data_IF_438268511302
#
_entry.id   IF_438268511302
#
_cell.length_a   1.000
_cell.length_b   1.000
_cell.length_c   1.000
_cell.angle_alpha   90.00
_cell.angle_beta   90.00
_cell.angle_gamma   90.00
#
_symmetry.space_group_name_H-M   'P 1'
#
loop_
_entity.id
_entity.type
_entity.pdbx_description
1 polymer ?
#
# COMPACT_ATOMS: atom_id res chain seq x y z
N UNK A 1 -11.23 -14.23 10.13
CA UNK A 1 -10.38 -13.78 10.92
C UNK A 1 -10.46 -12.09 10.70
N UNK A 2 -10.24 -11.71 11.77
CA UNK A 2 -10.37 -10.38 11.91
C UNK A 2 -9.43 -9.64 11.64
N UNK A 3 -9.47 -8.70 10.34
CA UNK A 3 -8.75 -8.14 10.05
C UNK A 3 -8.20 -6.62 11.05
N UNK A 4 -6.88 -6.56 11.49
CA UNK A 4 -6.76 -5.23 12.45
C UNK A 4 -6.17 -4.35 11.47
N UNK A 5 -7.18 -3.52 10.62
CA UNK A 5 -6.84 -2.36 10.06
C UNK A 5 -5.75 -1.44 10.54
N UNK A 6 -4.65 -1.70 10.67
CA UNK A 6 -3.81 -0.49 10.92
C UNK A 6 -4.44 0.52 10.21
N UNK A 7 -5.25 1.71 10.79
CA UNK A 7 -5.60 3.16 10.54
C UNK A 7 -3.90 3.84 10.35
N UNK A 8 -3.47 4.09 9.37
CA UNK A 8 -2.37 5.05 9.37
C UNK A 8 -3.22 6.53 9.52
N UNK A 9 -3.13 7.02 10.31
CA UNK A 9 -3.56 7.74 11.44
C UNK A 9 -2.06 8.54 10.95
N UNK A 10 -2.02 9.58 9.72
CA UNK A 10 -1.35 10.91 9.83
C UNK A 10 -1.83 11.86 10.41
N UNK A 11 -1.43 12.22 11.40
CA UNK A 11 -2.54 12.94 12.17
C UNK A 11 -1.69 14.68 11.68
N UNK A 12 -2.84 15.53 11.34
CA UNK A 12 -1.95 17.17 11.35
C UNK A 12 -1.28 17.55 12.50
N UNK A 13 -0.49 18.06 12.46
CA UNK A 13 0.02 18.76 13.60
C UNK A 13 -0.82 20.06 14.89
N UNK A 14 -1.24 19.60 15.00
CA UNK A 14 -2.09 20.92 16.11
C UNK A 14 -0.99 20.67 17.29
N UNK A 15 0.21 21.45 17.56
CA UNK A 15 0.72 21.95 18.64
C UNK A 15 -0.42 21.65 19.84
N UNK A 16 -0.48 20.46 20.74
CA UNK A 16 -0.71 21.18 22.27
C UNK A 16 -0.06 19.41 23.35
N UNK A 17 0.92 19.87 23.51
CA UNK A 17 1.60 18.84 24.26
C UNK A 17 1.19 18.05 25.64
N UNK A 18 0.84 16.08 25.09
CA UNK A 18 0.40 15.56 25.64
C UNK A 18 1.47 14.25 25.48
N UNK A 19 2.52 13.74 26.32
CA UNK A 19 3.57 12.88 26.15
C UNK A 19 2.47 11.76 25.97
N UNK A 20 2.35 10.45 25.43
CA UNK A 20 2.13 9.35 24.63
C UNK A 20 2.94 8.56 23.85
N UNK A 21 3.35 7.98 24.17
CA UNK A 21 4.42 6.34 23.54
C UNK A 21 4.81 6.63 22.20
N UNK A 22 6.49 7.32 22.20
CA UNK A 22 6.55 7.61 21.17
C UNK A 22 6.79 6.38 20.06
N UNK A 23 5.33 6.07 19.30
CA UNK A 23 6.27 5.27 17.69
C UNK A 23 7.26 5.99 17.07
N UNK A 24 8.64 5.31 17.23
CA UNK A 24 9.79 6.31 16.57
C UNK A 24 9.55 6.30 14.85
N UNK A 25 8.33 6.55 14.50
CA UNK A 25 8.26 7.01 13.30
C UNK A 25 9.14 8.17 12.62
N UNK A 26 9.45 8.34 12.26
CA UNK A 26 10.77 9.46 11.12
C UNK A 26 10.52 9.90 10.38
N UNK A 27 10.56 10.92 9.87
CA UNK A 27 9.75 11.27 8.36
C UNK A 27 11.60 11.54 7.62
N UNK A 28 11.40 10.66 6.68
CA UNK A 28 12.46 11.10 5.70
C UNK A 28 12.79 11.54 4.43
N UNK A 29 13.97 12.18 3.93
CA UNK A 29 13.52 12.21 2.26
C UNK A 29 13.30 11.26 1.61
N UNK A 30 12.40 11.11 0.49
CA UNK A 30 12.12 9.90 -0.63
C UNK A 30 13.77 9.74 -1.27
N UNK A 31 14.85 10.50 -1.21
CA UNK A 31 15.94 10.35 -1.46
C UNK A 31 16.63 8.99 -1.19
N UNK A 32 15.97 8.88 0.23
CA UNK A 32 16.78 7.75 1.15
C UNK A 32 15.89 6.49 1.23
N UNK A 33 15.16 6.43 0.29
CA UNK A 33 14.55 5.09 -0.24
C UNK A 33 15.06 4.49 -0.83
N UNK A 34 15.17 3.13 -0.82
CA UNK A 34 15.84 1.55 -1.40
C UNK A 34 15.74 2.01 -3.00
N UNK A 35 16.08 1.59 -3.84
CA UNK A 35 16.43 1.50 -5.38
C UNK A 35 15.36 1.07 -5.94
N UNK A 36 15.28 -0.24 -5.12
CA UNK A 36 14.10 -1.06 -5.77
C UNK A 36 12.56 0.04 -5.37
N UNK A 37 12.25 0.74 -4.74
CA UNK A 37 11.31 1.43 -4.11
C UNK A 37 10.91 2.28 -5.35
N UNK A 38 12.67 3.75 -5.20
CA UNK A 38 12.41 4.69 -6.70
C UNK A 38 12.32 3.84 -7.87
N UNK A 39 12.73 2.65 -8.02
CA UNK A 39 12.34 2.31 -9.42
C UNK A 39 10.82 1.91 -9.33
N UNK A 40 10.38 1.71 -8.58
CA UNK A 40 8.69 1.25 -8.60
C UNK A 40 7.68 2.54 -8.81
N UNK A 41 8.46 3.45 -7.49
CA UNK A 41 7.63 4.56 -8.04
C UNK A 41 7.77 5.44 -9.12
N UNK A 42 8.52 4.96 -9.89
CA UNK A 42 9.03 5.96 -11.06
C UNK A 42 8.35 5.09 -12.34
N UNK A 43 8.24 3.33 -12.40
CA UNK A 43 7.66 3.20 -13.70
C UNK A 43 6.14 3.05 -12.86
N UNK A 44 5.79 3.04 -11.92
CA UNK A 44 3.77 3.19 -11.82
C UNK A 44 3.21 4.55 -11.93
N UNK A 45 4.58 5.40 -10.57
CA UNK A 45 3.88 6.68 -10.59
C UNK A 45 4.70 7.89 -10.67
N UNK A 46 5.56 8.03 -12.01
CA UNK A 46 6.50 8.77 -12.25
C UNK A 46 6.24 9.70 -12.25
N UNK A 47 5.39 10.89 -12.37
CA UNK A 47 4.25 11.84 -12.53
C UNK A 47 4.05 12.28 -11.09
N UNK A 48 3.60 11.59 -10.20
CA UNK A 48 3.00 11.75 -8.98
C UNK A 48 3.97 12.43 -7.83
N UNK A 49 3.58 13.32 -6.82
CA UNK A 49 4.16 14.45 -6.36
C UNK A 49 4.40 13.26 -5.10
N UNK A 50 5.22 13.20 -4.77
CA UNK A 50 5.57 12.34 -3.12
C UNK A 50 5.09 13.67 -1.88
N UNK A 51 4.08 13.74 -1.51
CA UNK A 51 4.29 14.28 -0.53
C UNK A 51 4.59 14.04 1.04
N UNK A 52 5.20 12.89 1.47
CA UNK A 52 5.84 12.26 2.18
C UNK A 52 6.33 10.94 2.45
N UNK A 53 7.23 10.64 3.12
CA UNK A 53 7.75 9.47 3.12
C UNK A 53 8.18 9.39 5.22
N UNK A 54 7.39 8.26 5.69
CA UNK A 54 7.58 8.01 6.90
C UNK A 54 8.48 6.62 7.21
N UNK A 55 9.17 6.43 8.13
CA UNK A 55 10.38 4.88 8.40
C UNK A 55 9.16 4.42 9.82
N UNK A 56 8.34 3.75 9.59
CA UNK A 56 8.04 3.33 10.46
C UNK A 56 8.60 1.75 11.58
N UNK A 57 8.80 1.94 12.37
CA UNK A 57 9.54 0.61 13.50
C UNK A 57 8.77 0.13 14.20
N UNK A 58 8.64 -1.05 13.72
CA UNK A 58 7.77 -2.48 14.57
C UNK A 58 8.79 -3.15 14.86
N UNK A 59 7.77 -4.15 15.69
CA UNK A 59 8.87 -5.12 16.62
C UNK A 59 9.86 -6.14 15.53
N UNK A 60 8.93 -6.46 14.65
CA UNK A 60 10.38 -7.20 13.50
C UNK A 60 11.37 -6.48 12.65
N UNK A 61 11.23 -4.85 12.59
CA UNK A 61 12.17 -4.20 12.11
C UNK A 61 11.44 -2.96 11.56
N UNK A 62 11.70 -2.73 9.90
CA UNK A 62 11.07 -1.51 9.98
C UNK A 62 10.32 -1.33 8.35
N UNK A 63 9.33 -0.70 7.52
CA UNK A 63 9.12 -0.37 6.34
C UNK A 63 8.93 1.12 6.32
N UNK A 64 8.64 1.14 5.12
CA UNK A 64 8.52 3.04 4.72
C UNK A 64 7.50 2.88 3.87
N UNK A 65 6.59 4.08 4.41
CA UNK A 65 5.20 4.28 4.29
C UNK A 65 5.45 5.76 3.40
N UNK A 66 4.82 5.67 1.96
CA UNK A 66 5.35 6.73 0.85
C UNK A 66 3.37 7.19 0.56
N UNK A 67 3.57 8.66 1.16
CA UNK A 67 2.26 9.44 0.55
C UNK A 67 2.35 9.88 -0.81
N UNK A 68 1.59 9.60 -1.76
CA UNK A 68 1.43 10.70 -3.10
C UNK A 68 0.25 11.57 -3.18
N UNK A 69 0.25 12.47 -4.18
CA UNK A 69 -0.33 13.83 -4.08
C UNK A 69 -1.73 13.40 -4.45
N UNK A 70 -2.03 12.13 -5.07
CA UNK A 70 -3.50 11.76 -5.43
C UNK A 70 -4.05 10.51 -4.02
N UNK A 71 -3.36 10.77 -3.18
CA UNK A 71 -4.00 10.24 -1.84
C UNK A 71 -3.24 8.77 -1.59
N UNK A 72 -2.75 8.25 -2.66
CA UNK A 72 -2.30 6.42 -3.20
C UNK A 72 -1.21 6.57 -1.76
N UNK A 73 -1.13 5.43 -1.00
CA UNK A 73 -0.28 4.88 0.01
C UNK A 73 0.16 4.17 0.08
N UNK A 74 1.70 3.71 -0.18
CA UNK A 74 2.34 2.53 -0.56
C UNK A 74 3.26 2.15 0.84
N UNK A 75 3.09 1.25 1.26
CA UNK A 75 4.14 0.12 2.14
C UNK A 75 4.90 -0.19 1.11
N UNK A 76 6.48 0.26 1.69
CA UNK A 76 7.49 -0.91 0.96
C UNK A 76 8.23 -1.46 2.58
N UNK A 77 8.68 -2.57 1.83
CA UNK A 77 9.52 -3.41 2.92
C UNK A 77 10.96 -2.95 2.84
N UNK A 78 12.06 -3.08 4.07
CA UNK A 78 13.21 -2.85 4.42
C UNK A 78 13.77 -3.14 2.78
N UNK A 79 13.82 -3.94 1.84
CA UNK A 79 14.74 -3.84 1.25
C UNK A 79 14.10 -3.29 -0.94
N UNK A 80 13.36 -2.18 -0.45
CA UNK A 80 12.41 -1.68 -1.24
C UNK A 80 11.61 -2.55 -1.98
N UNK A 81 11.30 -3.83 -2.14
CA UNK A 81 9.52 -4.24 -2.45
C UNK A 81 8.64 -4.05 -1.86
N UNK A 82 7.20 -3.66 -2.62
CA UNK A 82 6.09 -3.15 -2.06
C UNK A 82 5.73 -4.20 -1.48
N UNK A 83 4.64 -3.78 -0.25
CA UNK A 83 3.93 -4.33 0.81
C UNK A 83 2.53 -4.48 0.16
N UNK A 84 2.22 -3.34 0.59
CA UNK A 84 1.01 -2.55 0.37
C UNK A 84 0.38 -1.53 -0.22
N UNK A 85 -0.39 -1.60 -1.29
CA UNK A 85 -0.91 -0.24 -2.04
C UNK A 85 -2.44 0.19 -1.89
N UNK A 86 -2.16 1.31 -1.34
CA UNK A 86 -3.99 1.59 -1.17
C UNK A 86 -4.23 2.97 -1.71
N UNK A 87 -5.32 3.33 -2.70
CA UNK A 87 -5.98 4.28 -2.71
C UNK A 87 -8.12 4.17 -2.64
N UNK A 88 -8.40 4.93 -1.75
CA UNK A 88 -9.59 4.49 -1.56
C UNK A 88 -10.37 4.88 -2.28
N UNK A 89 -9.90 6.33 -2.70
CA UNK A 89 -10.87 7.26 -3.54
C UNK A 89 -10.65 7.17 -5.34
N UNK A 90 -9.61 6.78 -5.72
CA UNK A 90 -9.55 6.81 -7.15
C UNK A 90 -9.15 5.16 -7.57
N UNK A 91 -8.73 4.25 -7.12
CA UNK A 91 -8.07 2.96 -7.21
C UNK A 91 -6.69 3.11 -7.26
N UNK A 92 -5.98 1.87 -7.45
CA UNK A 92 -4.75 1.34 -7.39
C UNK A 92 -4.40 1.62 -8.94
N UNK A 93 -3.42 2.39 -9.45
CA UNK A 93 -3.08 2.41 -10.62
C UNK A 93 -3.00 0.43 -10.99
N UNK A 94 -3.53 0.44 -12.17
CA UNK A 94 -3.53 -0.57 -13.16
C UNK A 94 -1.77 -1.24 -13.32
N UNK A 95 -1.02 -0.79 -13.83
CA UNK A 95 0.01 -0.84 -13.85
C UNK A 95 1.05 -1.80 -12.52
N UNK A 96 0.48 -0.91 -11.71
CA UNK A 96 1.06 -1.71 -10.18
C UNK A 96 0.91 -3.19 -9.68
N UNK A 97 -0.61 -3.43 -10.41
CA UNK A 97 -1.18 -4.81 -9.93
C UNK A 97 -0.80 -5.79 -10.83
N UNK A 98 -0.18 -6.64 -10.09
CA UNK A 98 0.62 -8.21 -11.02
C UNK A 98 -0.31 -8.17 -12.29
N UNK A 99 0.07 -8.70 -13.54
CA UNK A 99 -0.69 -8.32 -14.75
C UNK A 99 -1.92 -9.58 -14.94
N UNK A 100 -1.52 -11.21 -14.26
CA UNK A 100 -2.42 -12.09 -14.10
C UNK A 100 -3.60 -11.92 -12.87
N UNK A 101 -2.89 -11.14 -11.86
CA UNK A 101 -4.43 -10.45 -11.16
C UNK A 101 -5.47 -9.41 -12.08
N UNK A 102 -4.78 -8.77 -12.45
CA UNK A 102 -5.60 -7.50 -13.52
C UNK A 102 -6.54 -8.32 -14.32
N UNK A 103 -5.91 -9.59 -15.26
CA UNK A 103 -6.65 -9.64 -16.58
C UNK A 103 -7.73 -10.70 -15.77
N UNK A 104 -7.38 -11.49 -14.51
CA UNK A 104 -8.58 -12.10 -13.76
C UNK A 104 -9.70 -11.01 -13.02
N UNK A 105 -9.19 -10.06 -12.87
CA UNK A 105 -10.22 -8.47 -12.33
C UNK A 105 -10.88 -8.36 -13.78
N UNK A 106 -10.26 -8.27 -14.68
CA UNK A 106 -11.22 -7.63 -15.51
C UNK A 106 -12.17 -8.64 -16.13
N UNK A 107 -11.79 -9.96 -16.44
CA UNK A 107 -12.65 -10.82 -16.78
C UNK A 107 -13.91 -10.97 -15.57
N UNK A 108 -13.91 -10.77 -14.81
CA UNK A 108 -15.05 -11.20 -13.40
C UNK A 108 -15.42 -9.92 -12.73
N UNK A 109 -14.91 -8.84 -12.62
CA UNK A 109 -15.02 -7.84 -12.19
C UNK A 109 -15.12 -6.43 -12.67
N UNK A 110 -15.47 -6.36 -14.03
CA UNK A 110 -14.92 -5.30 -15.40
C UNK A 110 -15.38 -3.84 -14.37
N UNK A 111 -16.54 -3.78 -14.13
CA UNK A 111 -16.58 -2.34 -13.19
C UNK A 111 -16.52 -2.35 -11.88
N UNK A 112 -15.74 -2.89 -11.47
CA UNK A 112 -14.80 -2.89 -9.82
C UNK A 112 -13.63 -1.94 -10.66
N UNK A 113 -13.04 -2.04 -9.61
CA UNK A 113 -11.61 -0.97 -9.10
C UNK A 113 -10.92 -1.39 -7.67
N UNK A 114 -9.31 -1.67 -8.02
CA UNK A 114 -9.18 -1.96 -6.77
C UNK A 114 -8.58 -1.19 -6.13
N UNK A 115 -8.93 -0.96 -4.41
CA UNK A 115 -8.62 -0.02 -3.63
C UNK A 115 -7.41 -0.31 -2.90
N UNK A 116 -7.39 -1.79 -2.06
CA UNK A 116 -6.08 -2.27 -1.43
C UNK A 116 -5.21 -3.21 -2.13
N UNK A 117 -4.40 -3.09 -2.22
CA UNK A 117 -3.94 -4.72 -2.89
C UNK A 117 -2.40 -4.91 -1.57
N UNK A 118 -2.72 -6.11 -0.71
CA UNK A 118 -1.45 -6.26 0.11
C UNK A 118 -0.74 -7.73 -0.63
N UNK A 119 0.65 -7.63 -0.33
CA UNK A 119 1.15 -8.89 -0.68
C UNK A 119 2.01 -9.56 0.32
N UNK A 120 1.41 -10.68 1.19
CA UNK A 120 2.47 -11.36 2.24
C UNK A 120 2.67 -12.30 2.08
N UNK A 121 2.35 -14.10 1.82
CA UNK A 121 2.46 -15.04 1.97
C UNK A 121 1.19 -15.59 0.69
N UNK A 122 0.20 -14.50 0.43
CA UNK A 122 -0.98 -14.77 -1.03
C UNK A 122 -0.87 -12.93 -1.20
N UNK A 123 -1.70 -12.75 -2.39
CA UNK A 123 -2.13 -11.47 -2.07
C UNK A 123 -3.21 -11.41 -1.80
N UNK A 124 -3.37 -10.71 -1.09
CA UNK A 124 -5.49 -9.96 -0.41
C UNK A 124 -5.44 -8.68 -1.23
N UNK A 125 -6.53 -8.67 -2.41
CA UNK A 125 -7.14 -7.81 -3.05
C UNK A 125 -7.92 -7.16 -2.87
N UNK A 126 -8.51 -5.99 -1.62
CA UNK A 126 -10.00 -5.41 -1.88
C UNK A 126 -10.32 -4.73 -3.06
N UNK A 127 -11.63 -4.56 -3.64
CA UNK A 127 -12.31 -4.50 -4.70
C UNK A 127 -13.32 -2.62 -3.78
N UNK A 128 -13.66 -1.89 -4.84
CA UNK A 128 -14.09 -0.59 -4.37
C UNK A 128 -15.80 -1.45 -3.73
N UNK A 129 -16.03 -2.12 -4.09
CA UNK A 129 -17.38 -2.53 -3.99
C UNK A 129 -17.77 -3.80 -2.54
N UNK A 130 -16.33 -3.70 -1.71
CA UNK A 130 -16.18 -4.36 -0.33
C UNK A 130 -15.80 -5.44 -0.71
N UNK A 131 -15.80 -6.06 -1.88
CA UNK A 131 -15.23 -7.85 -1.80
C UNK A 131 -13.51 -7.84 -1.73
N UNK A 132 -13.04 -8.87 -0.82
CA UNK A 132 -12.00 -9.14 -0.57
C UNK A 132 -11.46 -10.64 -1.30
N UNK A 133 -10.45 -10.60 -1.98
CA UNK A 133 -10.37 -11.77 -3.08
C UNK A 133 -8.72 -12.22 -2.58
N UNK A 134 -8.56 -13.04 -2.58
CA UNK A 134 -7.19 -13.73 -2.15
C UNK A 134 -6.86 -14.46 -3.83
N UNK A 135 -5.54 -13.87 -4.09
CA UNK A 135 -4.48 -14.89 -4.87
C UNK A 135 -3.52 -15.26 -4.33
N UNK A 136 -2.82 -16.26 -5.02
CA UNK A 136 -1.47 -17.19 -4.78
C UNK A 136 0.00 -15.93 -5.42
N UNK A 137 0.83 -16.20 -4.93
CA UNK A 137 1.83 -15.20 -5.13
C UNK A 137 2.22 -15.20 -6.79
N UNK A 138 1.66 -16.45 -7.31
CA UNK A 138 1.73 -16.30 -8.69
C UNK A 138 0.41 -15.96 -9.65
N UNK A 139 -0.46 -15.17 -8.72
CA UNK A 139 -1.65 -14.35 -9.57
C UNK A 139 -2.56 -15.33 -9.65
N UNK A 140 -2.92 -16.56 -8.93
CA UNK A 140 -4.10 -17.11 -9.36
C UNK A 140 -5.26 -17.01 -8.36
N UNK A 141 -6.17 -17.12 -8.54
CA UNK A 141 -7.29 -16.99 -7.96
C UNK A 141 -7.49 -17.85 -6.94
N UNK A 142 -8.16 -17.80 -5.73
CA UNK A 142 -8.25 -18.96 -4.21
C UNK A 142 -9.43 -18.64 -4.11
N UNK A 143 -10.19 -17.76 -3.66
CA UNK A 143 -10.99 -17.30 -2.71
C UNK A 143 -11.41 -15.98 -2.59
N UNK A 144 -12.93 -15.70 -2.59
CA UNK A 144 -13.06 -14.63 -1.65
C UNK A 144 -13.20 -14.92 -0.41
N UNK A 145 -12.24 -14.02 0.35
CA UNK A 145 -12.93 -13.57 1.86
C UNK A 145 -13.97 -13.09 1.89
N UNK A 146 -14.65 -13.37 3.19
CA UNK A 146 -15.93 -12.63 3.72
C UNK A 146 -16.09 -12.14 5.06
#
# INVERSE_FOLDING_TARGET
>A
MKRFFKLIAIAAVALVGLQSCEKNDSHINAALLPDAAKSFLSAHYGSMEILGVVKDYDDLGYTYDVRLADGTLIEFRKNGEWKQIENRSEGVVGSAIPAKIGDYLTANYPTNFVIDIERERHYDVELNNGLDLEFSLDGDFIRIDR
#
